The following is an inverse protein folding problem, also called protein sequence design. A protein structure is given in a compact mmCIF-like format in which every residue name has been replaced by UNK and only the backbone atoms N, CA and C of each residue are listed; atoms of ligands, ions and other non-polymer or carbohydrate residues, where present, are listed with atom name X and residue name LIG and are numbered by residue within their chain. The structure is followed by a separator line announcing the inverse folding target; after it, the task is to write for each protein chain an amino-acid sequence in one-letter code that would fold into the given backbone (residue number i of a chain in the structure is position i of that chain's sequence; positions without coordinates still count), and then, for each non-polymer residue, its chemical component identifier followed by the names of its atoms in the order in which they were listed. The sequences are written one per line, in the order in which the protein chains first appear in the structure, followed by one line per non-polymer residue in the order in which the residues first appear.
data_IF_787100628332
#
_entry.id   IF_787100628332
#
_cell.length_a   1.000
_cell.length_b   1.000
_cell.length_c   1.000
_cell.angle_alpha   90.00
_cell.angle_beta   90.00
_cell.angle_gamma   90.00
#
_symmetry.space_group_name_H-M   'P 1'
#
loop_
_entity.id
_entity.type
_entity.pdbx_description
1 polymer ?
#
# COMPACT_ATOMS: atom_id res chain seq x y z
N UNK A 1 -11.12 0.99 -26.41
CA UNK A 1 -11.17 -0.14 -25.44
C UNK A 1 -11.33 0.15 -24.00
N UNK A 2 -12.59 -0.50 -23.79
CA UNK A 2 -12.93 0.17 -22.11
C UNK A 2 -11.61 -1.35 -21.28
N UNK A 3 -10.90 -0.32 -20.67
CA UNK A 3 -10.66 -0.94 -19.99
C UNK A 3 -11.43 -1.31 -18.71
N UNK A 4 -12.14 -2.69 -18.38
CA UNK A 4 -12.62 -3.29 -17.65
C UNK A 4 -11.92 -2.88 -15.91
N UNK A 5 -12.00 -1.89 -15.24
CA UNK A 5 -11.78 -1.59 -14.22
C UNK A 5 -12.12 -2.97 -13.05
N UNK A 6 -11.43 -3.69 -13.14
CA UNK A 6 -11.83 -5.11 -12.59
C UNK A 6 -11.96 -4.96 -10.44
N UNK A 7 -12.98 -4.21 -10.00
CA UNK A 7 -13.44 -3.94 -9.09
C UNK A 7 -12.87 -5.45 -7.97
N UNK A 8 -12.50 -4.68 -7.25
CA UNK A 8 -11.85 -5.88 -5.96
C UNK A 8 -12.81 -6.41 -5.53
N UNK A 9 -12.48 -7.47 -4.85
CA UNK A 9 -14.02 -8.56 -4.29
C UNK A 9 -14.38 -7.65 -3.06
N UNK A 10 -15.30 -7.57 -2.19
CA UNK A 10 -15.98 -6.72 -0.91
C UNK A 10 -14.96 -7.16 -0.03
N UNK A 11 -14.35 -8.34 0.05
CA UNK A 11 -13.94 -8.70 1.33
C UNK A 11 -12.19 -8.12 1.00
N UNK A 12 -11.88 -8.13 -0.27
CA UNK A 12 -10.08 -7.52 -0.19
C UNK A 12 -10.53 -5.99 -0.09
N UNK A 13 -11.50 -5.12 -0.40
CA UNK A 13 -11.64 -4.43 -0.11
C UNK A 13 -11.59 -3.69 1.40
N UNK A 14 -12.29 -4.42 1.91
CA UNK A 14 -12.93 -4.32 3.47
C UNK A 14 -11.49 -4.48 3.83
N UNK A 15 -10.82 -5.26 3.93
CA UNK A 15 -9.24 -5.82 4.28
C UNK A 15 -8.15 -4.89 4.19
N UNK A 16 -8.13 -4.22 3.12
CA UNK A 16 -7.84 -2.83 2.66
C UNK A 16 -7.83 -1.60 3.33
N UNK A 17 -9.80 -1.64 3.40
CA UNK A 17 -9.80 -0.13 4.34
C UNK A 17 -9.30 -0.61 6.03
N UNK A 18 -9.37 -1.90 6.48
CA UNK A 18 -8.43 -1.32 7.60
C UNK A 18 -7.12 -1.46 7.41
N UNK A 19 -6.14 -2.10 6.32
CA UNK A 19 -4.89 -2.06 6.21
C UNK A 19 -4.65 -0.41 6.14
N UNK A 20 -5.81 0.34 5.22
CA UNK A 20 -5.19 1.75 4.91
C UNK A 20 -5.47 2.85 6.22
N UNK A 21 -6.44 2.19 7.45
CA UNK A 21 -6.97 2.85 8.46
C UNK A 21 -5.60 2.79 9.49
N UNK A 22 -4.97 1.62 9.52
CA UNK A 22 -3.62 0.92 10.00
C UNK A 22 -2.56 1.91 9.66
N UNK A 23 -2.24 2.08 8.50
CA UNK A 23 -1.48 2.74 7.58
C UNK A 23 -1.46 4.06 7.96
N UNK A 24 -2.74 4.99 8.20
CA UNK A 24 -2.71 6.28 8.48
C UNK A 24 -2.85 6.82 10.15
N UNK A 25 -2.62 6.18 10.56
CA UNK A 25 -1.82 5.98 12.12
C UNK A 25 -0.57 6.14 11.92
N UNK A 26 0.24 5.37 11.42
CA UNK A 26 1.61 5.59 11.43
C UNK A 26 2.35 6.24 10.28
N UNK A 27 1.49 7.49 10.06
CA UNK A 27 1.66 8.48 8.83
C UNK A 27 1.38 8.61 7.52
N UNK A 28 1.35 7.29 6.82
CA UNK A 28 1.14 6.97 5.30
C UNK A 28 -0.53 7.11 4.97
N UNK A 29 -0.24 7.56 3.76
CA UNK A 29 -1.32 8.05 3.01
C UNK A 29 -1.53 7.07 2.23
N UNK A 30 -3.07 6.80 1.89
CA UNK A 30 -3.31 5.61 0.75
C UNK A 30 -2.98 6.74 -0.65
N UNK A 31 -2.82 6.15 -1.75
CA UNK A 31 -2.46 7.15 -3.00
C UNK A 31 -3.33 6.70 -4.24
N UNK A 32 -3.17 5.24 -4.11
CA UNK A 32 -3.73 4.38 -5.86
C UNK A 32 -3.44 2.66 -5.34
N UNK A 33 -4.85 2.35 -6.49
CA UNK A 33 -4.82 1.20 -6.59
C UNK A 33 -4.35 1.34 -8.41
N UNK A 34 -3.27 0.49 -8.67
CA UNK A 34 -3.18 0.90 -10.23
C UNK A 34 -2.68 -0.99 -10.38
N UNK A 35 -2.72 -1.65 -11.05
CA UNK A 35 -2.66 -3.24 -11.98
C UNK A 35 -1.96 -4.08 -10.94
N UNK A 36 -3.59 -4.04 -9.62
CA UNK A 36 -3.22 -4.71 -8.56
C UNK A 36 -1.93 -4.58 -6.96
N UNK A 37 -1.26 -3.25 -7.43
CA UNK A 37 -0.82 -2.47 -6.45
C UNK A 37 -1.18 -1.76 -6.18
N UNK A 38 -1.14 -1.55 -4.47
CA UNK A 38 -1.41 -0.36 -3.70
C UNK A 38 -0.61 -0.04 -3.00
N UNK A 39 -0.71 1.42 -3.43
CA UNK A 39 0.56 2.23 -2.88
C UNK A 39 0.67 3.21 -1.46
N UNK A 40 0.64 3.18 -0.63
CA UNK A 40 0.92 4.21 0.36
C UNK A 40 2.44 5.19 0.53
N UNK A 41 1.87 6.54 1.08
CA UNK A 41 3.68 6.96 1.21
C UNK A 41 2.74 8.39 1.81
N UNK A 42 4.21 9.35 2.49
CA UNK A 42 3.77 10.74 2.98
C UNK A 42 4.06 11.34 2.52
N UNK A 43 4.04 11.88 1.85
CA UNK A 43 4.39 13.16 0.62
C UNK A 43 4.30 12.77 -0.26
N UNK A 44 3.78 13.82 -1.29
CA UNK A 44 3.53 13.69 -2.97
C UNK A 44 5.06 14.61 -3.57
N UNK A 45 6.28 14.20 -4.26
CA UNK A 45 6.60 14.87 -4.73
C UNK A 45 6.39 15.24 -6.80
N UNK A 46 6.09 16.32 -6.75
CA UNK A 46 5.59 16.89 -7.80
C UNK A 46 7.49 17.37 -9.22
N UNK A 47 7.49 15.82 -9.63
CA UNK A 47 8.53 15.81 -11.20
C UNK A 47 7.56 17.09 -12.06
N UNK A 48 8.64 17.27 -12.91
CA UNK A 48 8.28 18.39 -14.15
C UNK A 48 7.05 17.62 -15.23
N UNK A 49 7.03 16.05 -14.69
CA UNK A 49 5.82 15.59 -15.49
C UNK A 49 5.04 14.48 -14.54
N UNK A 50 5.21 14.26 -13.67
CA UNK A 50 4.21 13.42 -12.72
C UNK A 50 4.25 14.01 -11.15
N UNK A 51 3.39 13.45 -10.38
CA UNK A 51 3.20 13.52 -8.97
C UNK A 51 3.62 12.14 -8.60
N UNK A 52 4.49 12.39 -7.70
CA UNK A 52 5.04 10.29 -7.62
C UNK A 52 4.72 10.60 -5.71
N UNK A 53 4.12 9.34 -5.52
CA UNK A 53 3.96 9.29 -3.91
C UNK A 53 5.97 9.44 -3.19
N UNK A 54 6.28 9.83 -2.62
CA UNK A 54 7.79 9.93 -1.58
C UNK A 54 7.52 9.41 -0.80
N UNK A 55 8.53 8.62 -0.12
CA UNK A 55 8.87 7.97 1.39
C UNK A 55 7.42 7.01 1.51
N UNK A 56 7.63 5.86 0.33
CA UNK A 56 6.66 4.93 -0.06
C UNK A 56 6.17 3.87 0.52
N UNK A 57 5.49 2.88 -0.11
CA UNK A 57 5.21 1.79 0.40
C UNK A 57 4.53 1.20 -0.66
N UNK A 58 5.38 0.05 -1.37
CA UNK A 58 3.37 -0.56 -2.17
C UNK A 58 3.37 -2.37 -1.87
N UNK A 59 2.32 -2.55 -1.77
CA UNK A 59 2.08 -3.96 -1.91
C UNK A 59 1.51 -4.57 -2.77
N UNK A 60 1.54 -5.77 -3.49
CA UNK A 60 0.66 -6.16 -4.40
C UNK A 60 -0.57 -6.72 -3.20
N UNK A 61 -1.61 -6.89 -4.45
CA UNK A 61 -2.82 -7.54 -3.92
C UNK A 61 -3.42 -9.00 -4.25
N UNK A 62 -2.13 -9.36 -4.75
CA UNK A 62 -2.28 -10.48 -5.57
C UNK A 62 -1.52 -11.59 -5.19
N UNK A 63 -0.34 -11.11 -4.84
CA UNK A 63 1.01 -12.59 -4.21
C UNK A 63 1.74 -11.29 -3.32
N UNK A 64 2.42 -12.29 -2.40
CA UNK A 64 2.84 -11.83 -1.16
C UNK A 64 4.34 -10.58 -1.93
N UNK A 65 4.03 -9.56 -2.15
CA UNK A 65 5.13 -8.84 -2.32
C UNK A 65 4.68 -7.16 -1.89
N UNK A 66 6.41 -6.46 -1.46
CA UNK A 66 6.90 -5.72 -0.92
C UNK A 66 7.19 -5.04 -0.83
N UNK A 67 7.50 -3.30 -1.67
CA UNK A 67 7.98 -2.76 -2.16
C UNK A 67 8.57 -1.80 -1.02
N UNK A 68 9.53 -1.14 -0.56
CA UNK A 68 9.61 0.24 0.42
C UNK A 68 10.67 1.19 -0.09
N UNK A 69 10.32 2.35 -0.50
CA UNK A 69 11.27 3.18 -0.77
C UNK A 69 11.29 4.58 0.48
N UNK A 70 11.94 4.43 1.59
CA UNK A 70 11.97 5.58 2.91
C UNK A 70 13.15 5.74 3.27
N UNK A 71 13.83 6.94 3.38
CA UNK A 71 14.71 7.59 3.42
C UNK A 71 14.47 8.37 4.89
N UNK A 72 13.38 8.37 5.55
CA UNK A 72 13.29 9.08 6.93
C UNK A 72 13.25 8.31 8.27
N UNK A 73 14.07 8.19 9.12
CA UNK A 73 14.14 7.43 10.30
C UNK A 73 13.20 7.39 10.74
N UNK A 74 12.44 8.17 10.97
CA UNK A 74 11.10 8.07 11.77
C UNK A 74 10.26 7.18 10.98
N UNK A 75 10.04 6.94 9.48
CA UNK A 75 9.19 5.87 8.99
C UNK A 75 10.10 4.55 8.95
N UNK A 76 11.52 4.58 8.88
CA UNK A 76 12.24 3.59 9.09
C UNK A 76 12.04 2.63 10.43
N UNK A 77 11.79 3.47 11.21
CA UNK A 77 11.54 3.08 12.26
C UNK A 77 10.05 2.05 13.11
N UNK A 78 9.54 2.49 12.42
CA UNK A 78 7.77 2.30 12.23
C UNK A 78 7.52 0.55 10.93
N UNK A 79 8.52 0.52 10.08
CA UNK A 79 8.98 -0.71 8.99
C UNK A 79 8.43 -2.18 10.11
N UNK A 80 8.61 -2.60 11.48
CA UNK A 80 8.36 -3.51 11.94
C UNK A 80 7.00 -3.54 11.56
N UNK A 81 6.22 -2.79 12.20
CA UNK A 81 4.27 -2.13 12.62
C UNK A 81 4.31 -2.77 11.27
N UNK A 82 4.66 -1.73 9.87
CA UNK A 82 4.12 -1.89 8.68
C UNK A 82 3.84 -3.21 8.46
N UNK A 83 5.11 -3.89 8.41
CA UNK A 83 5.37 -5.14 7.87
C UNK A 83 4.37 -6.09 8.55
N UNK A 84 4.12 -6.15 10.02
CA UNK A 84 3.17 -6.98 10.12
C UNK A 84 1.95 -6.70 9.77
N UNK A 85 1.22 -5.11 9.76
CA UNK A 85 -0.01 -4.76 9.42
C UNK A 85 -0.20 -5.52 7.78
N UNK A 86 1.24 -5.79 7.01
CA UNK A 86 0.61 -5.87 6.08
C UNK A 86 0.67 -7.74 5.52
N UNK A 87 1.11 -7.96 6.52
CA UNK A 87 1.33 -9.77 6.50
C UNK A 87 -0.08 -10.23 7.26
N UNK A 88 -0.91 -9.24 7.90
CA UNK A 88 -1.69 -9.66 8.53
C UNK A 88 -3.27 -9.35 7.21
N UNK A 89 -3.00 -8.66 6.67
CA UNK A 89 -3.81 -8.57 5.08
C UNK A 89 -3.65 -9.64 4.30
N UNK A 90 -2.49 -10.27 4.27
CA UNK A 90 -2.19 -11.46 3.08
C UNK A 90 -2.36 -12.60 4.08
N UNK A 91 -2.58 -12.54 4.65
CA UNK A 91 -3.15 -13.97 5.71
C UNK A 91 -5.01 -13.96 6.05
N UNK A 92 -5.59 -12.80 5.80
CA UNK A 92 -6.91 -11.83 5.52
C UNK A 92 -7.06 -12.34 4.26
N UNK A 93 -6.76 -12.58 2.71
CA UNK A 93 -6.61 -12.82 2.02
C UNK A 93 -6.33 -14.03 1.49
N UNK A 94 -6.19 -14.94 2.44
CA UNK A 94 -5.09 -16.16 2.02
C UNK A 94 -4.24 -16.04 1.18
N UNK A 95 -3.23 -15.04 0.95
CA UNK A 95 -2.04 -14.59 0.05
C UNK A 95 -0.84 -15.63 0.62
N UNK A 96 -0.25 -16.14 0.36
CA UNK A 96 0.88 -17.01 0.79
C UNK A 96 1.80 -16.91 -0.22
N UNK A 97 3.09 -17.41 0.65
CA UNK A 97 4.73 -17.15 -0.68
C UNK A 97 4.71 -18.07 -1.76
#
# INVERSE_FOLDING_TARGET
MSTEVKVLPASTRTNLESLKHHMKKLGFKYYEEMNGWVTFGVRLMMDEERVTPDECISISVRFMDLHVDLSDFDLISKLPEVKQAVLDFYEAEGIKE
#
